data_IF_267070168412
#
_entry.id   IF_267070168412
#
_cell.length_a   1.000
_cell.length_b   1.000
_cell.length_c   1.000
_cell.angle_alpha   90.00
_cell.angle_beta   90.00
_cell.angle_gamma   90.00
#
_symmetry.space_group_name_H-M   'P 1'
#
loop_
_entity.id
_entity.type
_entity.pdbx_description
1 polymer ?
#
# COMPACT_ATOMS: atom_id res chain seq x y z
N UNK A 1 -0.97 -17.60 -16.57
CA UNK A 1 -1.80 -19.01 -16.00
C UNK A 1 -2.83 -19.52 -17.11
N UNK A 2 -2.93 -20.65 -17.36
CA UNK A 2 -4.01 -21.34 -18.44
C UNK A 2 -5.02 -21.38 -18.14
N UNK A 3 -5.77 -21.91 -19.63
CA UNK A 3 -7.18 -20.75 -19.76
C UNK A 3 -8.47 -21.57 -19.10
N UNK A 4 -8.31 -21.95 -17.97
CA UNK A 4 -9.21 -22.84 -17.46
C UNK A 4 -10.11 -22.77 -16.23
N UNK A 5 -9.56 -21.42 -15.83
CA UNK A 5 -10.26 -21.19 -14.68
C UNK A 5 -11.93 -20.44 -14.87
N UNK A 6 -12.49 -20.49 -15.68
CA UNK A 6 -13.64 -19.78 -16.11
C UNK A 6 -14.93 -19.91 -15.39
N UNK A 7 -15.11 -20.78 -14.89
CA UNK A 7 -16.18 -21.24 -13.81
C UNK A 7 -16.33 -21.14 -12.45
N UNK A 8 -15.86 -20.52 -11.47
CA UNK A 8 -15.53 -20.70 -10.14
C UNK A 8 -16.85 -19.81 -9.06
N UNK A 9 -17.43 -19.08 -9.74
CA UNK A 9 -17.86 -17.58 -8.21
C UNK A 9 -19.36 -17.32 -8.84
N UNK A 10 -20.27 -17.93 -8.56
CA UNK A 10 -21.57 -17.37 -8.55
C UNK A 10 -22.43 -16.06 -7.99
N UNK A 11 -21.58 -16.24 -6.54
CA UNK A 11 -22.24 -15.68 -5.58
C UNK A 11 -20.84 -14.82 -4.49
N UNK A 12 -20.98 -13.34 -4.51
CA UNK A 12 -20.29 -12.52 -3.73
C UNK A 12 -20.35 -12.83 -2.36
N UNK A 13 -21.81 -12.68 -1.98
CA UNK A 13 -22.31 -13.39 -0.35
C UNK A 13 -21.70 -14.39 -0.01
N UNK A 14 -21.62 -15.51 -0.31
CA UNK A 14 -21.30 -16.79 -0.23
C UNK A 14 -19.98 -16.95 0.32
N UNK A 15 -19.08 -15.98 -0.66
CA UNK A 15 -17.76 -16.02 -0.52
C UNK A 15 -17.16 -15.35 0.62
N UNK A 16 -18.09 -13.94 1.28
CA UNK A 16 -17.48 -13.09 2.32
C UNK A 16 -17.94 -14.55 3.91
N UNK A 17 -18.97 -14.91 3.14
CA UNK A 17 -19.21 -15.83 4.94
C UNK A 17 -18.25 -17.03 4.88
N UNK A 18 -17.90 -17.86 3.64
CA UNK A 18 -16.73 -18.69 3.76
C UNK A 18 -15.47 -17.93 3.93
N UNK A 19 -14.81 -16.59 3.73
CA UNK A 19 -14.08 -16.27 4.02
C UNK A 19 -14.03 -15.81 5.55
N UNK A 20 -14.80 -15.51 5.97
CA UNK A 20 -15.49 -14.81 7.47
C UNK A 20 -15.48 -15.88 8.57
N UNK A 21 -15.94 -17.18 7.40
CA UNK A 21 -15.58 -18.48 8.15
C UNK A 21 -14.21 -19.15 8.53
N UNK A 22 -13.53 -18.81 7.63
CA UNK A 22 -11.87 -19.60 7.63
C UNK A 22 -10.92 -18.82 8.43
N UNK A 23 -11.13 -17.29 8.27
CA UNK A 23 -10.15 -16.32 9.78
C UNK A 23 -10.99 -16.90 10.81
N UNK A 24 -11.98 -17.78 11.16
CA UNK A 24 -12.38 -18.41 12.57
C UNK A 24 -11.77 -19.73 12.64
N UNK A 25 -11.52 -19.99 11.42
CA UNK A 25 -10.58 -21.91 11.70
C UNK A 25 -9.85 -21.63 11.70
N UNK A 26 -9.02 -21.05 10.99
CA UNK A 26 -7.15 -20.97 11.00
C UNK A 26 -6.43 -20.81 12.56
N UNK A 27 -6.90 -20.34 13.05
CA UNK A 27 -6.03 -19.89 14.55
C UNK A 27 -6.39 -20.93 15.65
N UNK A 28 -5.82 -22.11 15.72
CA UNK A 28 -5.70 -22.85 16.45
C UNK A 28 -4.10 -23.25 16.95
N UNK A 29 -3.58 -22.68 17.46
CA UNK A 29 -2.52 -22.90 18.60
C UNK A 29 -2.78 -23.32 20.08
N UNK A 30 -2.01 -24.20 20.76
CA UNK A 30 -2.12 -24.33 22.22
C UNK A 30 -1.51 -23.37 22.93
N UNK A 31 -2.24 -22.42 23.89
CA UNK A 31 -1.80 -21.99 24.67
C UNK A 31 -0.34 -22.18 26.14
N UNK A 32 -0.04 -21.52 26.54
CA UNK A 32 0.42 -21.17 28.06
C UNK A 32 0.42 -19.89 28.57
N UNK A 33 -0.25 -19.15 28.12
CA UNK A 33 -0.92 -17.72 28.33
C UNK A 33 -1.30 -17.55 30.43
N UNK A 34 -0.49 -16.71 31.01
CA UNK A 34 -1.04 -16.65 32.77
C UNK A 34 -2.15 -15.19 32.43
N UNK A 35 -3.01 -15.64 33.89
CA UNK A 35 -4.26 -14.41 33.67
C UNK A 35 -3.91 -12.74 33.62
N UNK A 36 -2.35 -12.90 34.47
CA UNK A 36 -1.94 -11.44 34.39
C UNK A 36 -1.52 -11.02 32.85
N UNK A 37 -1.12 -11.52 32.02
CA UNK A 37 -0.84 -11.20 31.00
C UNK A 37 -2.30 -10.86 29.72
N UNK A 38 -3.23 -11.48 30.18
CA UNK A 38 -4.80 -11.34 29.73
C UNK A 38 -5.02 -9.57 30.17
N UNK A 39 -4.84 -10.01 31.62
CA UNK A 39 -5.51 -8.19 31.94
C UNK A 39 -4.31 -6.98 31.35
N UNK A 40 -2.68 -7.25 31.28
CA UNK A 40 -2.34 -6.43 30.83
C UNK A 40 -2.51 -5.85 29.37
N UNK A 41 -2.67 -6.49 28.42
CA UNK A 41 -3.46 -6.76 26.89
C UNK A 41 -4.77 -5.86 26.84
N UNK A 42 -5.82 -5.97 27.56
CA UNK A 42 -7.29 -5.27 28.18
C UNK A 42 -6.80 -3.95 28.14
N UNK A 43 -5.80 -3.90 29.28
CA UNK A 43 -5.68 -2.43 29.35
C UNK A 43 -5.14 -1.60 28.86
N UNK A 44 -3.61 -2.17 28.08
CA UNK A 44 -3.28 -1.34 26.76
C UNK A 44 -4.12 -1.20 25.67
N UNK A 45 -5.00 -1.52 25.24
CA UNK A 45 -6.09 -1.57 24.57
C UNK A 45 -7.38 -0.26 25.07
N UNK A 46 -7.90 -0.57 26.27
CA UNK A 46 -8.63 0.57 26.39
C UNK A 46 -8.05 1.86 26.51
N UNK A 47 -6.46 2.09 26.88
CA UNK A 47 -5.98 2.90 26.88
C UNK A 47 -5.63 3.23 25.68
N UNK A 48 -5.23 2.74 24.41
CA UNK A 48 -5.09 3.09 23.00
C UNK A 48 -6.26 3.58 22.49
N UNK A 49 -7.30 3.71 22.96
CA UNK A 49 -8.64 4.49 22.70
C UNK A 49 -8.44 6.03 22.60
N UNK A 50 -7.66 6.17 23.32
CA UNK A 50 -7.51 7.93 23.95
C UNK A 50 -6.16 8.22 24.21
N UNK A 51 -5.44 7.66 23.74
CA UNK A 51 -3.86 7.97 23.56
C UNK A 51 -3.10 6.80 22.55
N UNK A 52 -1.73 7.51 21.86
CA UNK A 52 -0.68 6.59 21.29
C UNK A 52 -0.38 5.42 22.55
N UNK A 53 -0.16 4.38 21.65
CA UNK A 53 0.94 3.47 22.17
C UNK A 53 1.98 3.34 22.22
N UNK A 54 3.10 2.97 23.38
CA UNK A 54 4.59 3.01 23.57
C UNK A 54 4.79 1.67 22.57
N UNK A 55 6.69 1.78 22.63
CA UNK A 55 6.77 0.96 21.98
C UNK A 55 6.84 -0.45 22.54
N UNK A 56 6.77 -0.76 24.12
CA UNK A 56 6.59 -1.72 24.67
C UNK A 56 5.47 -2.48 24.72
N UNK A 57 4.04 -1.45 24.58
CA UNK A 57 2.91 -1.43 24.77
C UNK A 57 2.52 -2.31 23.38
N UNK A 58 3.26 -1.84 22.18
CA UNK A 58 3.60 -2.34 20.40
C UNK A 58 3.70 -3.58 20.71
N UNK A 59 4.67 -4.09 21.17
CA UNK A 59 5.43 -5.15 21.06
C UNK A 59 4.48 -6.42 22.04
N UNK A 60 4.16 -6.12 23.50
CA UNK A 60 3.11 -6.85 23.83
C UNK A 60 1.87 -7.18 23.29
N UNK A 61 1.15 -6.31 22.49
CA UNK A 61 -0.18 -6.69 21.75
C UNK A 61 0.47 -7.43 20.47
N UNK A 62 1.21 -7.23 19.62
CA UNK A 62 1.82 -8.28 19.09
C UNK A 62 2.08 -9.39 19.46
N UNK A 63 2.72 -9.94 19.99
CA UNK A 63 3.24 -10.92 21.38
C UNK A 63 1.81 -11.53 21.97
N UNK A 64 0.51 -10.77 22.22
CA UNK A 64 -0.44 -11.76 23.24
C UNK A 64 -1.73 -11.96 21.84
N UNK A 65 -1.57 -11.66 20.74
CA UNK A 65 -2.52 -11.54 19.94
C UNK A 65 -2.21 -12.99 19.53
N UNK A 66 -2.93 -14.00 20.07
CA UNK A 66 -2.84 -15.52 19.52
C UNK A 66 -3.98 -16.50 19.10
N UNK A 67 -5.13 -15.52 19.55
CA UNK A 67 -6.48 -16.00 19.14
C UNK A 67 -7.21 -14.69 18.71
N UNK A 68 -8.63 -15.47 17.72
CA UNK A 68 -9.29 -14.72 17.02
C UNK A 68 -10.15 -13.74 18.00
N UNK A 69 -10.39 -14.11 19.12
CA UNK A 69 -11.26 -13.01 19.89
C UNK A 69 -10.16 -11.92 20.43
N UNK A 70 -8.80 -11.93 20.57
CA UNK A 70 -7.93 -10.67 21.18
C UNK A 70 -8.11 -9.73 19.10
N UNK A 71 -7.72 -10.88 18.19
CA UNK A 71 -7.32 -9.95 17.26
C UNK A 71 -8.52 -9.05 17.18
N UNK A 72 -10.04 -8.87 16.94
CA UNK A 72 -11.12 -8.49 16.76
C UNK A 72 -11.32 -7.84 18.01
N UNK A 73 -10.82 -7.64 19.24
CA UNK A 73 -10.93 -6.43 19.96
C UNK A 73 -9.98 -5.77 19.61
N UNK A 74 -8.28 -6.12 19.15
CA UNK A 74 -7.76 -5.33 18.85
C UNK A 74 -8.04 -4.21 17.38
N UNK A 75 -8.64 -5.07 16.19
CA UNK A 75 -9.48 -4.29 15.18
C UNK A 75 -10.42 -3.29 15.90
N UNK A 76 -11.03 -3.58 16.65
CA UNK A 76 -12.72 -2.97 17.55
C UNK A 76 -11.47 -1.36 17.53
N UNK A 77 -10.59 -1.56 18.20
CA UNK A 77 -9.80 -0.31 18.74
C UNK A 77 -9.64 0.50 17.27
N UNK A 78 -8.50 -0.31 16.61
CA UNK A 78 -7.90 0.25 15.88
C UNK A 78 -8.88 0.83 14.78
N UNK A 79 -10.04 0.58 14.67
CA UNK A 79 -11.11 1.47 13.34
C UNK A 79 -12.10 2.08 14.46
N UNK A 80 -11.79 2.10 15.65
CA UNK A 80 -12.83 3.52 16.55
C UNK A 80 -11.34 4.25 16.34
N UNK A 81 -10.30 3.91 16.35
CA UNK A 81 -9.14 5.32 16.78
C UNK A 81 -8.66 5.78 15.50
N UNK A 82 -8.97 5.09 14.31
CA UNK A 82 -9.35 5.73 12.59
C UNK A 82 -10.44 6.31 12.17
N UNK A 83 -11.56 6.30 13.07
CA UNK A 83 -13.09 6.93 12.80
C UNK A 83 -12.61 8.15 13.27
N UNK A 84 -11.99 8.34 14.76
CA UNK A 84 -12.59 9.35 15.38
C UNK A 84 -10.77 10.37 15.11
N UNK A 85 -9.97 10.01 14.49
CA UNK A 85 -8.85 11.05 14.43
C UNK A 85 -8.50 10.53 12.70
N UNK A 86 -8.17 9.86 12.20
CA UNK A 86 -8.29 9.90 10.58
C UNK A 86 -9.34 9.86 9.95
N UNK A 87 -10.93 10.35 10.13
CA UNK A 87 -11.93 10.45 9.96
C UNK A 87 -12.42 8.81 9.21
N UNK A 88 -14.07 8.45 9.19
CA UNK A 88 -14.28 7.30 8.93
C UNK A 88 -14.59 7.45 7.19
N UNK A 89 -13.90 8.25 6.28
CA UNK A 89 -13.73 7.99 5.27
C UNK A 89 -13.00 7.38 4.78
N UNK A 90 -12.94 6.41 3.32
CA UNK A 90 -11.93 5.56 2.73
C UNK A 90 -11.50 5.99 1.09
N UNK A 91 -10.59 6.54 1.17
CA UNK A 91 -9.64 6.99 -0.52
C UNK A 91 -9.25 5.95 -1.16
N UNK A 92 -9.34 6.49 -2.41
CA UNK A 92 -8.66 5.95 -3.70
C UNK A 92 -7.93 6.59 -3.97
N UNK A 93 -6.75 5.86 -4.72
CA UNK A 93 -5.59 6.40 -5.33
C UNK A 93 -5.90 5.94 -6.99
N UNK A 94 -5.66 6.36 -8.05
CA UNK A 94 -5.36 6.24 -9.43
C UNK A 94 -3.80 5.86 -9.14
N UNK A 95 -3.61 5.07 -10.01
CA UNK A 95 -2.17 4.84 -10.24
C UNK A 95 -1.63 5.26 -11.90
N UNK A 96 -0.65 5.63 -11.83
CA UNK A 96 0.17 5.57 -13.90
C UNK A 96 1.41 5.09 -13.30
N UNK A 97 1.85 3.89 -14.29
CA UNK A 97 3.59 3.68 -14.35
C UNK A 97 3.80 2.60 -15.47
N UNK A 98 4.69 2.19 -15.56
CA UNK A 98 6.40 3.16 -15.78
C UNK A 98 6.72 4.25 -15.85
N UNK A 99 6.74 5.64 -14.93
CA UNK A 99 7.33 6.69 -15.95
C UNK A 99 8.47 6.99 -15.70
N UNK A 100 9.63 6.34 -14.84
CA UNK A 100 10.93 5.92 -14.68
C UNK A 100 11.43 4.23 -15.34
N UNK A 101 12.50 4.33 -15.76
CA UNK A 101 13.33 2.87 -15.59
C UNK A 101 13.92 2.67 -14.50
N UNK A 102 14.26 1.56 -14.29
CA UNK A 102 14.93 1.24 -12.78
C UNK A 102 16.18 0.39 -13.18
N UNK A 103 17.50 1.31 -12.67
CA UNK A 103 18.64 0.55 -12.69
C UNK A 103 19.70 0.01 -11.59
N UNK A 104 18.62 0.05 -10.60
CA UNK A 104 18.98 -1.11 -9.29
C UNK A 104 19.83 -2.22 -9.73
N UNK A 105 21.03 -2.36 -9.33
CA UNK A 105 21.94 -3.44 -9.94
C UNK A 105 23.10 -4.50 -8.76
N UNK A 106 22.97 -5.32 -8.08
CA UNK A 106 21.83 -6.53 -8.35
C UNK A 106 20.33 -5.70 -7.96
N UNK A 107 19.24 -6.85 -9.01
CA UNK A 107 17.94 -6.24 -8.48
C UNK A 107 17.34 -6.31 -7.38
N UNK A 108 16.56 -5.76 -6.44
CA UNK A 108 15.81 -6.51 -5.77
C UNK A 108 14.78 -8.27 -5.71
N UNK A 109 15.42 -8.55 -5.09
CA UNK A 109 15.39 -10.08 -4.78
C UNK A 109 13.81 -10.60 -4.80
N UNK A 110 13.23 -9.86 -4.25
CA UNK A 110 11.59 -9.83 -4.04
C UNK A 110 11.01 -9.03 -5.57
N UNK A 111 11.15 -8.21 -6.56
CA UNK A 111 11.06 -7.51 -7.71
C UNK A 111 10.57 -8.68 -8.72
N UNK A 112 9.70 -8.59 -9.30
CA UNK A 112 9.19 -8.98 -11.20
C UNK A 112 10.80 -8.78 -11.79
N UNK A 113 11.57 -7.65 -11.70
CA UNK A 113 12.81 -7.44 -12.54
C UNK A 113 14.32 -8.52 -12.04
N UNK A 114 14.20 -8.88 -11.07
CA UNK A 114 15.00 -10.40 -10.50
C UNK A 114 14.93 -11.78 -11.07
N UNK A 115 13.60 -12.31 -11.82
CA UNK A 115 13.14 -12.72 -12.73
C UNK A 115 12.88 -13.06 -14.20
N UNK A 116 14.24 -12.00 -14.40
CA UNK A 116 14.69 -11.68 -16.09
C UNK A 116 13.11 -11.07 -17.06
N UNK A 117 12.20 -11.02 -16.48
CA UNK A 117 10.79 -9.91 -16.60
C UNK A 117 11.53 -8.54 -16.75
N UNK A 118 11.35 -8.18 -18.11
CA UNK A 118 11.52 -6.45 -18.27
C UNK A 118 10.72 -5.86 -17.51
N UNK A 119 10.42 -5.88 -16.63
CA UNK A 119 9.55 -4.56 -15.42
C UNK A 119 10.02 -3.40 -15.81
N UNK A 120 9.99 -2.53 -15.54
CA UNK A 120 11.05 -0.85 -15.60
C UNK A 120 11.50 -0.98 -16.45
N UNK A 121 11.62 -1.54 -17.89
CA UNK A 121 12.48 -1.40 -19.15
C UNK A 121 12.08 -0.24 -20.08
N UNK A 122 10.95 -0.34 -20.36
CA UNK A 122 10.41 0.62 -21.20
C UNK A 122 9.15 1.52 -20.47
N UNK A 123 9.31 2.95 -20.12
CA UNK A 123 8.86 3.78 -19.30
C UNK A 123 7.64 4.39 -20.32
N UNK A 124 6.42 4.69 -19.86
CA UNK A 124 5.38 5.26 -20.32
C UNK A 124 5.93 7.08 -20.64
N UNK A 125 5.71 7.09 -22.57
CA UNK A 125 5.93 8.26 -23.10
C UNK A 125 4.73 9.43 -22.52
N UNK A 126 5.38 10.69 -22.55
CA UNK A 126 4.59 11.88 -22.09
C UNK A 126 3.12 12.09 -22.98
N UNK A 127 2.76 11.49 -23.87
CA UNK A 127 1.32 11.29 -24.32
C UNK A 127 0.76 10.22 -23.82
N UNK A 128 1.76 8.85 -23.86
CA UNK A 128 0.68 7.59 -23.14
C UNK A 128 0.62 8.27 -21.24
N UNK A 129 1.34 8.92 -20.64
CA UNK A 129 0.89 9.44 -19.71
C UNK A 129 -0.42 10.60 -19.80
N UNK A 130 -0.64 11.92 -20.36
CA UNK A 130 -1.56 12.52 -20.64
C UNK A 130 -2.60 11.55 -20.81
N UNK A 131 -2.58 11.08 -21.75
CA UNK A 131 -3.69 10.08 -21.87
C UNK A 131 -4.17 9.01 -20.82
N UNK A 132 -3.66 8.53 -20.14
CA UNK A 132 -3.76 7.95 -18.62
C UNK A 132 -4.28 8.86 -17.05
N UNK A 133 -3.99 9.84 -17.51
CA UNK A 133 -4.21 10.83 -16.40
C UNK A 133 -5.84 11.57 -16.75
N UNK A 134 -5.93 11.58 -18.07
CA UNK A 134 -7.57 12.55 -18.56
C UNK A 134 -8.47 10.97 -17.93
N UNK A 135 -8.19 9.77 -18.72
CA UNK A 135 -8.86 8.61 -18.10
C UNK A 135 -9.16 8.54 -16.93
N UNK A 136 -7.82 8.63 -15.58
CA UNK A 136 -8.14 8.59 -14.45
C UNK A 136 -8.53 10.06 -13.81
N UNK A 137 -8.79 11.03 -14.71
CA UNK A 137 -9.49 11.62 -13.76
C UNK A 137 -10.68 12.20 -14.13
N UNK A 138 -11.83 11.40 -14.81
CA UNK A 138 -13.34 11.31 -15.45
C UNK A 138 -13.23 9.98 -14.77
N UNK A 139 -12.80 9.23 -13.90
CA UNK A 139 -13.37 8.83 -12.79
C UNK A 139 -13.65 8.97 -11.57
N UNK A 140 -13.46 10.03 -11.56
CA UNK A 140 -13.66 11.09 -10.44
C UNK A 140 -12.29 10.64 -9.03
N UNK A 141 -11.61 9.65 -9.02
CA UNK A 141 -10.46 10.07 -7.97
C UNK A 141 -9.69 11.04 -8.09
N UNK A 142 -9.42 11.50 -6.71
CA UNK A 142 -8.83 12.80 -6.40
C UNK A 142 -7.21 13.13 -6.13
N UNK A 143 -6.47 11.54 -6.38
CA UNK A 143 -5.27 11.48 -6.67
C UNK A 143 -4.64 10.25 -7.06
N UNK A 144 -3.39 11.04 -7.77
CA UNK A 144 -2.96 9.81 -8.54
C UNK A 144 -1.30 9.93 -8.50
N UNK A 145 -0.94 8.13 -8.39
CA UNK A 145 0.31 7.86 -7.99
C UNK A 145 0.78 8.08 -9.98
N UNK A 146 1.88 8.84 -9.68
CA UNK A 146 2.97 8.32 -10.91
C UNK A 146 4.54 7.46 -10.36
N UNK A 147 4.16 6.30 -10.84
CA UNK A 147 4.72 5.25 -10.33
C UNK A 147 6.24 4.98 -11.31
N UNK A 148 7.40 4.66 -10.55
CA UNK A 148 8.44 4.20 -11.74
C UNK A 148 9.69 3.24 -11.04
N UNK A 149 10.03 2.89 -11.71
CA UNK A 149 11.74 2.30 -10.78
C UNK A 149 13.03 3.29 -10.38
N UNK A 150 13.53 3.10 -9.85
CA UNK A 150 14.64 3.31 -9.41
C UNK A 150 15.98 3.76 -9.90
N UNK A 151 16.16 5.37 -10.20
CA UNK A 151 17.52 6.06 -11.07
C UNK A 151 18.20 6.74 -9.74
N UNK A 152 19.35 5.69 -9.25
CA UNK A 152 19.92 7.09 -8.12
C UNK A 152 20.55 8.12 -8.74
N UNK A 153 20.26 8.77 -8.31
CA UNK A 153 20.39 10.30 -8.63
C UNK A 153 20.31 10.82 -9.77
N UNK A 154 19.39 10.57 -10.27
CA UNK A 154 18.57 10.68 -12.06
C UNK A 154 17.46 10.60 -12.29
N UNK A 155 16.10 11.20 -11.55
CA UNK A 155 15.37 11.27 -12.67
C UNK A 155 14.26 12.46 -12.69
N UNK A 156 15.22 13.60 -11.69
CA UNK A 156 14.53 14.93 -11.49
C UNK A 156 13.48 15.30 -12.57
N UNK A 157 14.40 15.98 -13.89
CA UNK A 157 13.73 16.23 -14.98
C UNK A 157 13.01 15.97 -15.97
N UNK A 158 12.48 14.09 -15.78
CA UNK A 158 11.89 13.46 -16.09
C UNK A 158 10.35 13.24 -15.29
N UNK A 159 10.45 13.39 -14.30
CA UNK A 159 9.46 13.44 -13.15
C UNK A 159 9.07 14.84 -12.89
N UNK A 160 9.42 15.54 -13.32
CA UNK A 160 9.23 17.45 -13.26
C UNK A 160 7.96 17.39 -14.97
N UNK A 161 8.63 16.89 -15.62
CA UNK A 161 8.12 17.28 -16.84
C UNK A 161 6.85 16.56 -17.13
N UNK A 162 6.86 14.78 -16.36
CA UNK A 162 5.27 14.25 -16.31
C UNK A 162 4.47 14.97 -15.41
N UNK A 163 4.43 15.56 -14.11
CA UNK A 163 4.24 16.32 -13.95
C UNK A 163 3.74 17.34 -14.41
N UNK A 164 4.25 18.47 -14.85
CA UNK A 164 3.72 19.15 -15.36
C UNK A 164 2.51 18.70 -16.83
N UNK A 165 3.33 17.90 -17.42
CA UNK A 165 2.09 17.15 -18.41
C UNK A 165 0.89 16.39 -17.61
N UNK A 166 0.97 15.98 -16.76
CA UNK A 166 0.10 15.90 -16.19
C UNK A 166 -0.97 16.87 -15.67
N UNK A 167 -0.54 18.00 -15.25
CA UNK A 167 -1.50 19.04 -15.14
C UNK A 167 -2.06 20.06 -16.01
N UNK A 168 -1.48 19.96 -16.91
CA UNK A 168 -2.05 20.36 -18.37
C UNK A 168 -3.44 19.43 -18.60
N UNK A 169 -3.47 18.29 -18.44
CA UNK A 169 -4.84 17.72 -19.28
C UNK A 169 -5.82 17.26 -17.59
N UNK A 170 -5.00 17.32 -15.96
CA UNK A 170 -5.70 16.56 -15.48
C UNK A 170 -5.38 18.15 -14.15
N UNK A 171 -5.65 19.17 -14.13
CA UNK A 171 -5.11 20.24 -12.91
C UNK A 171 -5.32 20.18 -12.03
N UNK A 172 -6.80 19.23 -11.73
CA UNK A 172 -7.35 19.31 -10.57
C UNK A 172 -6.84 17.87 -9.72
N UNK A 173 -6.21 16.85 -10.27
CA UNK A 173 -5.97 15.43 -9.70
C UNK A 173 -4.54 16.44 -8.65
N UNK A 174 -4.64 15.42 -7.52
CA UNK A 174 -4.02 15.65 -6.65
C UNK A 174 -2.50 14.35 -6.94
N UNK A 175 -1.01 15.07 -7.10
CA UNK A 175 -0.35 14.12 -7.52
C UNK A 175 0.43 13.64 -6.38
N UNK A 176 1.06 12.41 -6.00
CA UNK A 176 2.15 11.79 -5.89
C UNK A 176 2.65 11.25 -6.43
N UNK A 177 4.38 10.89 -5.97
CA UNK A 177 5.54 10.48 -6.93
C UNK A 177 5.92 9.35 -5.87
N UNK A 178 6.15 8.35 -6.95
CA UNK A 178 7.04 6.70 -6.02
C UNK A 178 8.50 6.31 -7.07
N UNK A 179 9.70 6.92 -6.74
CA UNK A 179 11.09 6.15 -7.97
C UNK A 179 11.44 5.88 -7.45
N UNK A 180 11.48 5.56 -6.21
CA UNK A 180 12.49 5.22 -5.09
C UNK A 180 13.54 6.55 -4.86
N UNK A 181 15.07 6.25 -4.46
CA UNK A 181 15.81 7.52 -4.24
C UNK A 181 16.42 7.80 -5.20
N UNK A 182 15.48 9.06 -6.05
CA UNK A 182 16.00 9.26 -7.69
C UNK A 182 15.90 10.45 -7.45
N UNK A 183 15.28 11.74 -6.71
CA UNK A 183 15.15 12.97 -6.37
C UNK A 183 16.27 13.34 -5.28
N UNK A 184 16.85 14.38 -6.13
CA UNK A 184 17.65 15.54 -4.87
C UNK A 184 16.83 16.19 -4.36
N UNK A 185 17.08 17.20 -3.08
CA UNK A 185 16.24 18.03 -2.37
C UNK A 185 15.93 19.47 -3.57
N UNK A 186 17.16 20.01 -4.65
CA UNK A 186 16.39 20.33 -5.45
C UNK A 186 15.13 20.06 -6.63
N UNK A 187 15.09 18.44 -6.65
CA UNK A 187 13.95 18.46 -7.51
C UNK A 187 12.94 18.32 -6.16
N UNK A 188 13.01 17.74 -5.23
CA UNK A 188 11.90 17.70 -4.10
C UNK A 188 11.41 19.29 -3.97
N UNK A 189 12.17 20.24 -3.80
CA UNK A 189 11.33 22.02 -4.15
C UNK A 189 10.56 22.30 -5.42
N UNK A 190 11.11 21.56 -6.65
CA UNK A 190 10.41 22.39 -8.21
C UNK A 190 9.11 21.39 -7.70
N UNK A 191 9.24 20.26 -7.60
CA UNK A 191 7.78 18.86 -7.31
C UNK A 191 6.99 19.70 -6.45
N UNK A 192 7.27 20.53 -5.44
CA UNK A 192 6.16 21.14 -3.92
C UNK A 192 6.10 22.70 -5.12
N UNK A 193 6.62 23.14 -5.60
CA UNK A 193 5.98 24.14 -6.40
C UNK A 193 5.09 23.56 -7.77
N UNK A 194 5.52 22.85 -8.04
CA UNK A 194 4.45 22.13 -9.30
C UNK A 194 2.98 21.63 -8.31
N UNK A 195 3.04 21.94 -7.30
CA UNK A 195 1.66 21.14 -6.17
C UNK A 195 1.69 20.05 -6.08
N UNK A 196 3.07 18.82 -5.93
CA UNK A 196 2.88 17.91 -5.65
C UNK A 196 2.88 17.66 -3.76
N UNK A 197 1.72 16.71 -3.97
CA UNK A 197 1.46 16.43 -2.39
C UNK A 197 2.35 15.80 -1.60
N UNK A 198 2.86 14.35 -2.36
CA UNK A 198 3.53 13.56 -1.44
C UNK A 198 4.54 12.78 -2.43
N UNK A 199 5.81 12.64 -1.48
CA UNK A 199 6.50 11.60 -2.41
C UNK A 199 7.23 10.16 -1.25
N UNK A 200 7.26 9.46 -1.87
CA UNK A 200 7.27 7.70 -1.43
C UNK A 200 8.73 7.92 -1.13
N UNK A 201 9.04 7.35 0.36
CA UNK A 201 11.07 6.84 0.27
C UNK A 201 10.36 5.89 1.21
N UNK A 202 10.48 4.31 0.44
CA UNK A 202 9.79 3.25 1.21
C UNK A 202 11.84 2.08 1.73
N UNK A 203 11.83 1.72 3.02
CA UNK A 203 12.60 1.11 3.04
C UNK A 203 12.00 -0.35 2.92
N UNK A 204 11.22 -0.75 2.97
CA UNK A 204 10.44 -2.44 3.08
C UNK A 204 10.42 -2.82 4.18
N UNK A 205 11.97 -3.00 4.58
CA UNK A 205 12.52 -3.85 5.87
C UNK A 205 13.07 -2.55 6.66
N UNK A 206 13.43 -2.66 7.79
CA UNK A 206 13.75 -1.30 9.00
C UNK A 206 14.81 -2.22 9.33
N UNK A 207 14.69 -3.57 9.61
CA UNK A 207 15.98 -4.29 9.53
C UNK A 207 16.96 -3.95 8.31
N UNK A 208 18.42 -3.65 8.48
CA UNK A 208 19.60 -3.17 7.80
C UNK A 208 19.97 -4.77 7.26
N UNK A 209 20.94 -5.98 7.66
CA UNK A 209 20.53 -7.55 6.98
C UNK A 209 19.36 -7.58 6.21
N UNK A 210 18.49 -8.10 6.48
CA UNK A 210 17.43 -8.23 5.44
C UNK A 210 17.61 -7.20 4.45
N UNK A 211 17.31 -5.85 4.62
CA UNK A 211 17.26 -5.12 3.72
C UNK A 211 18.64 -5.43 2.66
N UNK A 212 19.86 -5.65 3.29
CA UNK A 212 20.95 -5.67 2.17
C UNK A 212 21.10 -7.17 1.48
N UNK A 213 20.01 -8.00 2.04
CA UNK A 213 19.95 -9.40 1.61
C UNK A 213 19.11 -9.51 0.50
N UNK A 214 17.52 -8.35 0.65
CA UNK A 214 16.37 -8.39 -0.20
C UNK A 214 16.62 -7.40 -1.46
N UNK A 215 17.43 -6.08 -1.29
CA UNK A 215 17.76 -5.03 -2.07
C UNK A 215 19.45 -4.88 -2.19
N UNK A 216 20.41 -5.94 -2.86
CA UNK A 216 21.45 -5.65 -3.38
C UNK A 216 21.97 -5.00 -3.43
N UNK A 217 21.67 -4.04 -4.55
CA UNK A 217 21.60 -3.02 -5.38
C UNK A 217 20.97 -1.78 -4.72
N UNK A 218 20.31 -1.74 -3.69
CA UNK A 218 19.70 -0.32 -3.40
C UNK A 218 20.54 0.02 -2.03
N UNK A 219 20.27 1.11 -1.86
CA UNK A 219 20.74 2.08 -0.55
C UNK A 219 19.58 2.05 0.72
N UNK A 220 19.98 1.71 1.45
CA UNK A 220 18.79 1.83 2.76
C UNK A 220 19.30 3.81 3.55
N UNK A 221 20.37 4.36 3.11
CA UNK A 221 20.95 5.57 3.41
C UNK A 221 20.08 6.14 2.98
N UNK A 222 20.36 6.34 1.40
CA UNK A 222 19.96 7.04 0.54
C UNK A 222 18.12 6.95 0.50
N UNK A 223 17.21 5.85 0.61
CA UNK A 223 16.16 6.32 1.17
C UNK A 223 15.90 7.09 2.60
N UNK A 224 16.63 6.45 3.87
CA UNK A 224 16.27 7.61 4.72
C UNK A 224 16.92 8.58 4.38
N UNK A 225 17.79 9.59 3.86
CA UNK A 225 18.19 10.92 3.53
C UNK A 225 17.11 11.35 2.44
N UNK A 226 16.54 10.36 1.58
CA UNK A 226 15.28 11.14 0.76
C UNK A 226 14.33 11.46 1.85
N UNK A 227 13.50 10.62 2.86
CA UNK A 227 12.75 10.83 3.53
C UNK A 227 12.85 11.75 4.26
N UNK A 228 14.23 11.88 4.79
CA UNK A 228 14.57 13.51 5.59
C UNK A 228 14.60 14.73 4.47
N UNK A 229 14.53 14.68 3.26
CA UNK A 229 14.71 15.80 2.68
C UNK A 229 12.94 16.39 2.21
N UNK A 230 12.91 15.05 1.94
CA UNK A 230 10.95 15.34 2.07
C UNK A 230 10.90 15.56 3.26
N UNK A 231 10.45 15.35 4.00
CA UNK A 231 10.00 16.07 5.39
C UNK A 231 10.40 17.72 5.50
N UNK A 232 12.07 17.97 5.22
CA UNK A 232 12.48 19.04 5.55
C UNK A 232 11.95 20.24 4.59
N UNK A 233 11.65 19.50 3.11
CA UNK A 233 11.20 20.57 2.12
C UNK A 233 9.09 20.42 2.34
N UNK A 234 8.88 20.19 3.16
CA UNK A 234 7.89 20.01 3.95
C UNK A 234 6.63 19.53 2.72
N UNK A 235 7.29 18.61 1.67
CA UNK A 235 5.91 17.64 1.04
C UNK A 235 5.74 16.48 1.88
N UNK A 236 4.10 15.82 1.84
CA UNK A 236 4.21 14.39 2.12
C UNK A 236 5.06 13.45 2.23
N UNK A 237 5.79 12.60 3.32
CA UNK A 237 6.51 11.81 3.20
C UNK A 237 4.95 10.26 3.18
N UNK A 238 5.55 9.40 2.28
CA UNK A 238 4.83 8.40 2.12
C UNK A 238 6.26 7.69 2.61
N UNK A 239 6.00 5.97 3.46
CA UNK A 239 7.10 5.11 3.39
C UNK A 239 6.69 3.51 3.43
N UNK A 240 7.11 2.91 2.59
CA UNK A 240 6.44 1.61 2.65
C UNK A 240 6.67 0.71 3.52
N UNK A 241 6.30 0.06 4.27
CA UNK A 241 6.65 -1.58 4.76
C UNK A 241 6.03 -2.65 4.43
N UNK A 242 6.58 -3.49 4.22
CA UNK A 242 6.55 -5.11 3.85
C UNK A 242 6.72 -5.97 5.16
N UNK A 243 5.75 -6.54 5.40
CA UNK A 243 5.76 -7.67 6.33
C UNK A 243 5.45 -9.33 5.63
N UNK A 244 7.01 -9.75 6.19
CA UNK A 244 6.76 -11.55 5.98
C UNK A 244 7.96 -11.33 5.13
N UNK A 245 8.85 -10.41 4.65
CA UNK A 245 10.34 -10.67 3.82
C UNK A 245 11.24 -11.03 4.74
N UNK A 246 11.19 -10.93 5.41
CA UNK A 246 12.32 -11.35 6.58
C UNK A 246 12.29 -10.53 8.70
N UNK A 247 11.36 -9.76 8.31
CA UNK A 247 11.29 -8.52 9.56
C UNK A 247 10.76 -9.49 10.39
N UNK A 248 11.24 -9.18 12.32
CA UNK A 248 10.23 -9.82 13.03
C UNK A 248 9.35 -8.17 13.45
N UNK A 249 8.71 -9.44 14.65
CA UNK A 249 7.73 -7.83 15.62
C UNK A 249 8.43 -7.30 15.51
N UNK A 250 9.81 -7.11 16.54
CA UNK A 250 10.50 -5.87 16.94
C UNK A 250 10.91 -4.99 15.67
N UNK A 251 11.29 -5.93 14.56
CA UNK A 251 11.49 -4.91 12.96
C UNK A 251 10.24 -3.65 12.37
N UNK A 252 9.12 -4.39 13.01
CA UNK A 252 7.67 -3.89 12.16
C UNK A 252 7.31 -2.93 13.26
N UNK A 253 8.14 -3.15 14.55
CA UNK A 253 7.85 -1.79 15.83
C UNK A 253 8.89 -0.89 15.60
N UNK A 254 10.23 -0.95 15.73
CA UNK A 254 11.02 -0.39 15.28
C UNK A 254 11.01 0.79 13.89
N UNK A 255 10.01 0.16 12.84
CA UNK A 255 9.67 0.77 11.58
C UNK A 255 8.96 1.44 12.34
N UNK A 256 7.43 1.23 12.50
CA UNK A 256 6.63 1.78 13.25
C UNK A 256 6.84 3.39 14.16
N UNK A 257 8.21 2.79 14.72
CA UNK A 257 8.02 4.42 16.12
C UNK A 257 9.08 4.84 15.15
N UNK A 258 10.31 4.47 14.14
CA UNK A 258 10.95 5.53 13.27
C UNK A 258 10.71 6.40 12.61
N UNK A 259 9.04 5.96 12.08
CA UNK A 259 8.00 6.80 11.29
C UNK A 259 7.80 7.92 11.96
N UNK A 260 7.61 8.10 13.35
CA UNK A 260 7.25 8.83 13.88
C UNK A 260 8.12 10.60 14.33
N UNK A 261 9.35 10.56 13.76
CA UNK A 261 10.40 11.21 13.50
C UNK A 261 9.97 12.39 11.99
N UNK A 262 8.89 11.75 11.31
CA UNK A 262 8.80 12.87 10.44
C UNK A 262 7.63 13.40 10.66
N UNK A 263 7.77 15.38 11.08
CA UNK A 263 6.45 15.68 10.77
C UNK A 263 5.47 15.57 9.75
N UNK A 264 5.99 15.35 8.69
CA UNK A 264 5.11 15.40 7.62
C UNK A 264 4.89 14.20 6.74
N UNK A 265 4.75 13.27 7.74
CA UNK A 265 4.28 11.57 7.44
C UNK A 265 2.89 11.56 7.21
N UNK A 266 2.42 11.41 6.13
CA UNK A 266 0.92 11.41 5.36
C UNK A 266 0.22 10.06 5.16
N UNK A 267 1.18 9.41 4.81
CA UNK A 267 0.69 7.88 4.35
C UNK A 267 1.59 6.92 4.22
N UNK A 268 1.17 5.80 5.83
CA UNK A 268 1.69 4.64 5.74
C UNK A 268 1.06 3.07 5.43
N UNK A 269 1.61 2.88 3.55
CA UNK A 269 1.15 1.92 3.85
C UNK A 269 1.70 0.37 3.99
N UNK A 270 1.20 -0.67 4.67
CA UNK A 270 1.67 -2.17 5.03
C UNK A 270 1.58 -2.93 4.05
N UNK A 271 2.29 -3.33 3.53
CA UNK A 271 2.09 -4.64 2.39
C UNK A 271 2.73 -5.89 3.14
N UNK A 272 2.00 -6.86 2.43
CA UNK A 272 2.14 -8.26 2.57
C UNK A 272 3.19 -9.10 1.54
N UNK A 273 4.33 -9.26 1.79
CA UNK A 273 5.43 -10.13 0.77
C UNK A 273 4.53 -11.10 -0.26
N UNK A 274 4.67 -11.13 -1.12
CA UNK A 274 4.02 -12.21 -1.97
C UNK A 274 5.51 -12.73 -2.87
N UNK A 275 6.10 -14.09 -2.84
CA UNK A 275 6.49 -14.60 -3.83
C UNK A 275 5.96 -14.30 -5.31
N UNK A 276 6.94 -14.20 -6.02
CA UNK A 276 7.19 -14.21 -7.40
C UNK A 276 7.47 -15.36 -8.31
N UNK A 277 7.21 -16.03 -8.24
CA UNK A 277 7.95 -17.02 -10.01
C UNK A 277 9.03 -16.40 -10.52
N UNK A 278 10.05 -17.56 -10.66
CA UNK A 278 11.37 -16.93 -10.96
C UNK A 278 12.24 -15.89 -10.37
N UNK A 279 11.61 -15.24 -9.30
CA UNK A 279 12.64 -14.19 -8.43
C UNK A 279 13.50 -15.34 -7.22
N UNK A 280 14.50 -14.74 -7.04
CA UNK A 280 15.34 -15.90 -5.66
C UNK A 280 14.41 -15.68 -4.49
N UNK A 281 13.22 -15.01 -4.69
CA UNK A 281 12.29 -15.17 -3.04
C UNK A 281 11.19 -15.99 -3.70
N UNK A 282 11.03 -16.54 -4.69
CA UNK A 282 9.62 -17.15 -5.06
C UNK A 282 9.63 -18.30 -3.96
N UNK A 283 10.60 -19.63 -3.36
CA UNK A 283 9.99 -20.29 -2.15
C UNK A 283 9.66 -19.56 -1.12
N UNK A 284 10.10 -18.56 -0.84
CA UNK A 284 10.11 -17.90 0.34
C UNK A 284 8.53 -17.84 0.75
N UNK A 285 8.05 -18.04 1.93
CA UNK A 285 7.21 -17.90 2.40
C UNK A 285 5.74 -16.49 2.19
N UNK A 286 4.78 -16.78 1.57
CA UNK A 286 4.16 -15.46 1.40
C UNK A 286 3.83 -15.34 2.73
N UNK A 287 3.47 -13.69 3.02
CA UNK A 287 2.85 -13.19 4.07
C UNK A 287 1.71 -13.71 4.62
N UNK A 288 0.98 -13.91 5.62
CA UNK A 288 -0.48 -14.36 5.99
C UNK A 288 -1.33 -12.83 5.88
N UNK A 289 -2.06 -12.82 5.32
CA UNK A 289 -3.14 -11.24 5.17
C UNK A 289 -3.57 -10.63 6.66
N UNK A 290 -3.70 -11.93 7.66
CA UNK A 290 -4.39 -11.35 8.68
C UNK A 290 -2.90 -10.95 9.40
N UNK A 291 -1.95 -11.68 9.68
CA UNK A 291 -0.23 -10.62 10.04
C UNK A 291 -0.43 -9.60 9.38
N UNK A 292 -0.68 -9.18 8.48
CA UNK A 292 -0.19 -8.13 7.64
C UNK A 292 -1.07 -6.74 7.92
N UNK A 293 -2.69 -7.27 8.78
CA UNK A 293 -3.58 -6.36 9.47
C UNK A 293 -3.25 -6.59 10.59
N UNK A 294 -2.57 -7.41 11.78
CA UNK A 294 -2.67 -7.16 12.92
C UNK A 294 -1.33 -5.66 13.18
N UNK A 295 -0.76 -6.29 11.99
CA UNK A 295 1.06 -4.97 12.07
C UNK A 295 0.05 -3.86 11.74
N UNK A 296 -0.32 -3.57 10.56
CA UNK A 296 -1.36 -2.20 10.54
C UNK A 296 -2.56 -1.69 11.28
N UNK A 297 -3.35 -3.00 12.19
CA UNK A 297 -3.78 -2.36 13.27
C UNK A 297 -3.19 -1.57 14.67
N UNK A 298 -2.02 -2.59 14.80
CA UNK A 298 -0.84 -1.63 15.96
C UNK A 298 -0.26 -0.51 15.01
N UNK A 299 -0.02 -0.64 13.81
CA UNK A 299 0.34 0.68 13.53
C UNK A 299 -0.88 2.43 13.13
N UNK A 300 -2.23 1.80 12.92
CA UNK A 300 -3.07 2.51 13.47
C UNK A 300 -3.37 3.83 15.12
N UNK A 301 -2.87 2.17 16.19
CA UNK A 301 -3.24 3.25 17.08
C UNK A 301 -1.62 3.68 17.61
N UNK A 302 -0.70 3.85 16.80
CA UNK A 302 0.43 4.42 16.37
C UNK A 302 0.45 5.86 15.62
N UNK A 303 0.00 5.50 14.66
CA UNK A 303 -0.23 6.64 14.04
C UNK A 303 -1.26 7.20 13.42
N UNK A 304 -2.22 7.93 14.52
CA UNK A 304 -3.73 7.83 14.63
C UNK A 304 -4.05 8.45 13.74
N UNK A 305 -3.57 9.74 12.73
CA UNK A 305 -4.23 10.28 11.92
C UNK A 305 -3.64 10.26 10.30
N UNK A 306 -2.42 9.23 10.47
CA UNK A 306 -1.86 9.21 8.92
C UNK A 306 -3.02 8.09 8.33
N UNK A 307 -3.05 8.73 6.92
CA UNK A 307 -3.07 7.52 6.17
C UNK A 307 -2.84 6.32 6.40
N UNK A 308 -3.15 4.91 6.52
CA UNK A 308 -3.12 3.36 6.39
C UNK A 308 -3.22 2.94 5.36
N UNK A 309 -2.44 2.22 4.26
CA UNK A 309 -3.36 1.23 3.28
C UNK A 309 -2.45 -0.09 3.59
N UNK A 310 -3.26 -0.63 3.28
CA UNK A 310 -2.34 -2.68 2.08
C UNK A 310 -1.95 -2.58 1.16
N UNK A 311 -1.17 -3.59 1.16
CA UNK A 311 -0.60 -3.82 -0.59
C UNK A 311 -0.16 -5.10 0.17
N UNK A 312 0.65 -6.04 -1.48
CA UNK A 312 1.23 -7.04 -1.43
C UNK A 312 0.33 -8.09 -1.92
N UNK A 313 0.40 -9.13 -0.91
CA UNK A 313 -0.40 -9.91 -1.38
C UNK A 313 -1.90 -9.57 -0.61
N UNK A 314 -2.19 -8.73 0.05
CA UNK A 314 -3.48 -7.77 0.28
C UNK A 314 -4.00 -7.39 -1.00
N UNK A 315 -2.97 -7.12 -2.08
CA UNK A 315 -3.97 -6.62 -2.92
C UNK A 315 -5.08 -7.47 -3.25
N UNK A 316 -5.89 -7.32 -3.28
CA UNK A 316 -7.27 -8.61 -3.70
C UNK A 316 -8.70 -7.98 -2.56
N UNK A 317 -9.42 -7.26 -3.65
CA UNK A 317 -10.57 -6.79 -3.35
C UNK A 317 -11.34 -7.45 -2.00
N UNK A 318 -11.52 -8.67 -2.07
CA UNK A 318 -12.17 -9.27 -1.17
C UNK A 318 -11.48 -9.81 0.20
N UNK A 319 -10.27 -8.77 0.47
CA UNK A 319 -9.60 -8.79 1.59
C UNK A 319 -9.96 -6.81 2.13
N UNK A 320 -10.59 -6.44 1.64
CA UNK A 320 -10.86 -5.32 1.50
C UNK A 320 -11.56 -4.90 2.98
N UNK A 321 -12.56 -5.68 3.14
CA UNK A 321 -13.09 -5.77 4.83
C UNK A 321 -11.87 -5.91 5.99
N UNK A 322 -11.18 -6.79 5.77
CA UNK A 322 -9.94 -6.82 6.30
C UNK A 322 -9.49 -5.73 6.55
N UNK A 323 -9.20 -4.74 6.01
CA UNK A 323 -8.04 -3.79 5.22
C UNK A 323 -8.91 -2.82 6.14
N UNK A 324 -10.29 -2.35 6.39
CA UNK A 324 -11.51 -1.54 7.12
C UNK A 324 -11.53 -1.91 8.51
N UNK A 325 -11.73 -2.98 8.77
CA UNK A 325 -11.60 -3.73 10.12
C UNK A 325 -9.66 -3.30 10.76
N UNK A 326 -8.92 -3.64 10.18
CA UNK A 326 -7.65 -3.55 10.80
C UNK A 326 -7.16 -1.92 10.82
N UNK A 327 -8.01 -0.84 10.80
CA UNK A 327 -7.99 0.57 10.78
C UNK A 327 -7.20 1.06 9.56
N UNK A 328 -7.67 0.77 8.01
CA UNK A 328 -6.75 1.24 6.66
C UNK A 328 -7.90 2.25 6.80
N UNK A 329 -7.54 3.26 5.99
CA UNK A 329 -8.71 4.26 5.35
C UNK A 329 -8.31 4.76 4.02
N UNK A 330 -7.15 4.01 3.65
CA UNK A 330 -6.84 4.46 1.70
C UNK A 330 -6.34 3.22 1.22
N UNK A 331 -6.48 3.06 0.01
CA UNK A 331 -6.14 2.09 -1.29
C UNK A 331 -5.60 2.82 -2.60
N UNK A 332 -4.40 2.46 -2.70
CA UNK A 332 -3.67 3.17 -4.00
C UNK A 332 -3.91 1.41 -5.13
N UNK A 333 -3.42 0.44 -4.95
CA UNK A 333 -3.63 -0.55 -5.96
C UNK A 333 -5.56 -1.41 -5.99
N UNK A 334 -6.40 -0.66 -5.52
CA UNK A 334 -7.94 -0.80 -6.00
C UNK A 334 -8.80 0.73 -6.45
N UNK A 335 -7.81 1.43 -6.83
CA UNK A 335 -8.23 2.55 -7.47
C UNK A 335 -8.07 2.30 -9.14
N UNK A 336 -8.38 3.11 -10.04
CA UNK A 336 -7.56 2.71 -11.51
C UNK A 336 -6.57 3.28 -11.84
N UNK A 337 -6.08 2.22 -12.51
CA UNK A 337 -4.70 2.21 -13.39
C UNK A 337 -4.62 2.46 -14.84
N UNK A 338 -3.33 2.85 -15.17
CA UNK A 338 -3.23 3.00 -16.51
C UNK A 338 -1.57 2.74 -16.49
N UNK A 339 -1.34 1.58 -17.36
CA UNK A 339 -0.29 0.80 -17.48
C UNK A 339 0.08 0.10 -18.81
N UNK A 340 0.99 -0.10 -19.58
CA UNK A 340 1.34 -0.97 -20.83
C UNK A 340 0.50 -2.45 -20.26
N UNK A 341 0.03 -3.27 -21.02
CA UNK A 341 -0.79 -4.74 -21.02
C UNK A 341 -0.25 -5.36 -20.15
N UNK A 342 -1.04 -6.36 -19.53
CA UNK A 342 0.13 -7.97 -19.22
C UNK A 342 0.42 -8.01 -17.75
N UNK A 343 0.29 -6.53 -17.00
CA UNK A 343 1.29 -6.48 -15.29
C UNK A 343 0.04 -7.27 -14.74
N UNK A 344 -1.40 -7.23 -15.49
CA UNK A 344 -2.55 -7.38 -13.75
C UNK A 344 -3.24 -7.90 -13.97
N UNK A 345 -3.52 -8.66 -15.19
CA UNK A 345 -4.36 -9.54 -15.72
C UNK A 345 -5.21 -10.50 -14.91
N UNK A 346 -4.69 -10.87 -13.66
CA UNK A 346 -5.67 -11.87 -12.97
C UNK A 346 -6.75 -11.24 -12.46
N UNK A 347 -6.65 -9.94 -12.66
CA UNK A 347 -8.10 -9.43 -12.08
C UNK A 347 -9.24 -9.19 -12.90
N UNK A 348 -9.05 -9.61 -14.15
CA UNK A 348 -9.57 -9.33 -15.12
C UNK A 348 -11.25 -10.48 -15.08
N UNK A 349 -11.06 -11.45 -13.99
CA UNK A 349 -11.76 -12.40 -13.95
C UNK A 349 -12.83 -12.27 -12.72
N UNK A 350 -12.56 -10.71 -11.95
CA UNK A 350 -13.52 -9.92 -10.95
C UNK A 350 -14.47 -9.16 -11.69
N UNK A 351 -15.69 -9.57 -11.15
CA UNK A 351 -16.94 -8.77 -11.55
C UNK A 351 -17.31 -7.36 -11.51
N UNK A 352 -17.68 -6.40 -12.54
CA UNK A 352 -17.89 -5.08 -12.43
C UNK A 352 -16.15 -4.35 -12.28
N UNK A 353 -14.96 -5.30 -12.64
CA UNK A 353 -13.91 -4.49 -13.26
C UNK A 353 -14.49 -3.72 -14.70
N UNK A 354 -14.17 -2.57 -14.45
CA UNK A 354 -13.83 -2.03 -16.49
C UNK A 354 -12.31 -1.99 -16.85
N UNK A 355 -12.31 -2.90 -17.48
CA UNK A 355 -11.16 -2.73 -18.67
C UNK A 355 -11.36 -2.24 -19.90
N UNK A 356 -10.66 -1.06 -20.52
CA UNK A 356 -10.16 -0.79 -21.63
C UNK A 356 -8.85 -0.85 -22.02
N UNK A 357 -8.72 -1.57 -23.41
CA UNK A 357 -7.32 -1.74 -24.11
C UNK A 357 -7.32 -0.23 -25.27
N UNK A 358 -5.64 0.01 -25.23
CA UNK A 358 -5.82 1.76 -26.24
C UNK A 358 -4.05 1.11 -26.90
N UNK A 359 -4.00 0.48 -28.25
CA UNK A 359 -2.91 -0.33 -28.35
C UNK A 359 -2.71 -1.23 -27.43
N UNK A 360 -1.25 -1.04 -26.74
CA UNK A 360 -0.63 -1.65 -25.66
C UNK A 360 -0.67 -1.38 -24.79
N UNK A 361 -1.56 -0.59 -24.41
CA UNK A 361 -1.75 -0.01 -22.92
C UNK A 361 -3.62 -0.24 -22.22
N UNK A 362 -3.50 -0.40 -21.30
CA UNK A 362 -4.38 -0.85 -20.27
C UNK A 362 -4.86 -0.13 -19.39
N UNK A 363 -6.07 0.57 -19.32
CA UNK A 363 -7.36 0.70 -18.18
C UNK A 363 -8.07 0.30 -17.44
N UNK A 364 -7.33 -0.03 -16.05
CA UNK A 364 -8.44 -0.81 -15.55
C UNK A 364 -8.88 0.34 -14.19
N UNK A 365 -9.99 0.09 -14.13
CA UNK A 365 -11.01 1.03 -13.34
C UNK A 365 -12.04 0.04 -12.31
N UNK A 366 -11.13 -0.08 -10.68
CA UNK A 366 -11.71 -0.96 -9.97
C UNK A 366 -12.72 0.39 -8.99
N UNK A 367 -13.25 0.76 -9.28
CA UNK A 367 -13.68 1.65 -8.21
C UNK A 367 -15.13 1.30 -8.13
N UNK A 368 -15.94 0.88 -9.53
CA UNK A 368 -17.35 0.35 -8.91
C UNK A 368 -17.27 -1.06 -7.84
N UNK A 369 -16.65 -1.71 -8.09
CA UNK A 369 -16.52 -2.93 -6.85
C UNK A 369 -15.97 -2.29 -5.74
N UNK A 370 -14.94 -1.94 -5.47
CA UNK A 370 -14.23 -1.28 -4.17
C UNK A 370 -14.96 -0.48 -3.72
N UNK A 371 -15.27 0.40 -4.20
CA UNK A 371 -16.53 1.43 -3.38
C UNK A 371 -17.49 0.50 -2.56
N UNK A 372 -17.95 -0.04 -3.71
CA UNK A 372 -19.62 -0.74 -3.40
C UNK A 372 -19.30 -1.91 -2.24
N UNK A 373 -18.03 -2.22 -2.09
CA UNK A 373 -17.28 -3.32 -1.06
C UNK A 373 -17.53 -2.56 0.21
N UNK A 374 -16.72 -1.11 0.37
CA UNK A 374 -16.37 -0.35 1.38
C UNK A 374 -18.13 0.31 2.04
N UNK A 375 -18.99 0.62 0.65
CA UNK A 375 -20.63 1.23 1.62
C UNK A 375 -21.08 0.09 1.90
N UNK A 376 -20.48 -1.39 1.40
CA UNK A 376 -21.12 -1.94 2.45
C UNK A 376 -20.62 -2.89 3.81
N UNK A 377 -19.60 -2.17 3.72
CA UNK A 377 -18.85 -2.24 5.55
C UNK A 377 -19.49 -0.92 6.22
N UNK A 378 -20.56 -0.14 5.54
CA UNK A 378 -20.81 0.91 6.32
C UNK A 378 -19.99 2.39 6.05
N UNK A 379 -18.75 2.58 5.58
CA UNK A 379 -17.82 3.33 5.52
C UNK A 379 -17.94 4.39 4.49
N UNK A 380 -18.13 5.30 4.44
CA UNK A 380 -17.75 6.75 3.42
C UNK A 380 -16.77 6.62 2.24
N UNK A 381 -16.98 7.14 0.92
CA UNK A 381 -15.98 7.01 0.21
C UNK A 381 -15.62 8.14 -0.57
N UNK A 382 -13.90 8.77 -0.87
CA UNK A 382 -13.72 9.75 -1.30
C UNK A 382 -14.45 10.02 -3.35
N UNK A 383 -14.63 9.24 -3.70
CA UNK A 383 -14.28 9.26 -4.84
C UNK A 383 -16.42 9.30 -5.28
N UNK A 384 -16.93 9.98 -6.08
CA UNK A 384 -18.29 10.09 -6.99
C UNK A 384 -17.72 8.88 -7.88
N UNK A 385 -17.98 7.73 -7.85
CA UNK A 385 -18.33 6.79 -9.02
C UNK A 385 -19.15 7.12 -9.86
N UNK A 386 -18.62 6.94 -11.10
CA UNK A 386 -19.01 7.76 -12.79
C UNK A 386 -19.37 6.40 -12.80
N UNK A 387 -20.86 6.37 -13.68
CA UNK A 387 -21.44 5.16 -13.96
C UNK A 387 -20.98 4.56 -15.57
N UNK A 388 -20.19 6.00 -16.16
CA UNK A 388 -19.79 5.40 -17.83
C UNK A 388 -18.58 6.34 -18.07
N UNK A 389 -17.89 6.07 -18.13
CA UNK A 389 -16.33 6.62 -18.77
C UNK A 389 -16.86 6.67 -19.83
N UNK A 390 -16.25 8.42 -20.36
CA UNK A 390 -16.99 8.56 -22.20
C UNK A 390 -14.68 8.13 -22.93
#
# INVERSE_FOLDING_TARGET
MGKDDKNLYPNLEIYLLTFLLSIVLCYKIKNCDTKEDEMEYRDVLEEAKNREITKEEALLLLKEINTTQKLNELFEVASKVRDEEAKPIFKFDGFIGTITPCNTNPPCKYCSRSSGRETFSEPLTIEEIKTGAKLISETGVKRVELGGGTMPGGAGDRVIETVEAVRVVAPTLDIWINVGPSLSKDDLIQLKKLGVKEVCSSLETYNPEVFAEVKPGDSREARIRLAEEIDEVGLGLKSVMMVGIGGTSEDYVDYIFWLKGFKNLTHFPITGFRPISGTPLEKHKAALSIEVAKIGAVARLVHRKVDISFGGIMNDPQLLPLWIMAGANRAIHMGPHWHRGGKWSWRDHLPEIVVKTIGNMEFNNMLPLTTRIVKKMGMDVDVKVVSKIS
#
